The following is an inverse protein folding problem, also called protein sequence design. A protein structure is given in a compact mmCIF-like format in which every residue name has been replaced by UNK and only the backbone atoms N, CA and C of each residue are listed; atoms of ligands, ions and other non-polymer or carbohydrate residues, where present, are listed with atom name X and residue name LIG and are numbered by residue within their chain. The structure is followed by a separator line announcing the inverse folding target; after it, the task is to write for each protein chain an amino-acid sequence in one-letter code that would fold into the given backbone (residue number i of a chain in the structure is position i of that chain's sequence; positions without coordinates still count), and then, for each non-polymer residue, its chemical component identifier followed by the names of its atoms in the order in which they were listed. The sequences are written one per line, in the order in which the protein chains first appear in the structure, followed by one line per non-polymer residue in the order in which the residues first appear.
data_IF_169992319355
#
_entry.id   IF_169992319355
#
_cell.length_a   1.000
_cell.length_b   1.000
_cell.length_c   1.000
_cell.angle_alpha   90.00
_cell.angle_beta   90.00
_cell.angle_gamma   90.00
#
_symmetry.space_group_name_H-M   'P 1'
#
loop_
_entity.id
_entity.type
_entity.pdbx_description
1 polymer ?
#
# COMPACT_ATOMS: atom_id res chain seq x y z
N UNK A 1 -2.59 -20.67 9.55
CA UNK A 1 -1.98 -22.57 11.11
C UNK A 1 -0.49 -22.26 11.13
N UNK A 2 0.09 -22.26 10.47
CA UNK A 2 1.63 -22.49 10.75
C UNK A 2 2.76 -21.87 11.21
N UNK A 3 2.20 -20.15 11.62
CA UNK A 3 3.12 -18.93 11.90
C UNK A 3 3.41 -19.80 13.65
N UNK A 4 2.81 -20.26 14.29
CA UNK A 4 3.14 -19.97 16.39
C UNK A 4 4.17 -21.43 15.97
N UNK A 5 4.60 -22.10 15.14
CA UNK A 5 5.51 -23.29 14.71
C UNK A 5 6.89 -22.92 13.88
N UNK A 6 7.11 -21.67 13.57
CA UNK A 6 8.41 -20.78 12.87
C UNK A 6 8.94 -21.02 14.12
N UNK A 7 10.32 -22.11 13.42
CA UNK A 7 11.22 -22.28 14.32
C UNK A 7 12.62 -21.71 13.47
N UNK A 8 12.70 -20.48 12.65
CA UNK A 8 13.61 -19.77 11.57
C UNK A 8 14.83 -19.10 13.29
N UNK A 9 16.21 -20.01 12.76
CA UNK A 9 17.15 -19.34 13.57
C UNK A 9 17.06 -17.06 12.81
N UNK A 10 17.18 -16.58 13.74
CA UNK A 10 17.99 -15.33 13.36
C UNK A 10 17.04 -14.51 12.50
N UNK A 11 15.66 -14.80 13.18
CA UNK A 11 14.54 -13.88 11.81
C UNK A 11 14.29 -12.53 12.34
N UNK A 12 14.86 -11.96 11.76
CA UNK A 12 14.57 -10.03 11.66
C UNK A 12 13.15 -9.26 10.71
N UNK A 13 12.49 -9.95 10.18
CA UNK A 13 11.32 -9.63 9.15
C UNK A 13 10.37 -10.62 9.48
N UNK A 14 9.00 -10.51 9.83
CA UNK A 14 7.91 -11.79 9.76
C UNK A 14 6.68 -10.52 9.29
N UNK A 15 6.36 -11.18 7.84
CA UNK A 15 5.11 -10.50 7.36
C UNK A 15 3.95 -11.59 7.44
N UNK A 16 3.25 -11.70 8.31
CA UNK A 16 1.74 -12.63 7.86
C UNK A 16 0.62 -11.67 7.65
N UNK A 17 0.07 -12.27 6.23
CA UNK A 17 -1.50 -12.17 5.90
C UNK A 17 -2.38 -13.40 5.75
N UNK A 18 -3.77 -13.21 6.06
CA UNK A 18 -4.19 -14.49 6.10
C UNK A 18 -4.73 -15.07 7.44
N UNK A 19 -4.14 -14.22 8.50
CA UNK A 19 -3.95 -14.53 9.75
C UNK A 19 -5.13 -14.55 10.63
N UNK A 20 -6.33 -14.92 10.33
CA UNK A 20 -7.59 -14.58 11.42
C UNK A 20 -7.66 -14.93 12.63
N UNK A 21 -7.19 -16.29 12.43
CA UNK A 21 -7.07 -16.92 13.71
C UNK A 21 -5.84 -17.15 14.48
N UNK A 22 -5.16 -15.65 14.32
CA UNK A 22 -3.96 -15.62 14.99
C UNK A 22 -4.48 -14.95 16.76
N UNK A 23 -3.68 -15.99 17.54
CA UNK A 23 -4.08 -15.25 18.84
C UNK A 23 -3.48 -14.56 19.85
N UNK A 24 -3.30 -14.25 20.81
CA UNK A 24 -1.93 -13.64 21.77
C UNK A 24 -1.24 -14.10 22.28
N UNK A 25 -1.48 -15.91 22.44
CA UNK A 25 -0.24 -16.90 22.95
C UNK A 25 0.35 -17.13 21.69
N UNK A 26 -0.06 -17.22 20.54
CA UNK A 26 0.44 -17.56 19.57
C UNK A 26 1.84 -16.24 19.34
N UNK A 27 0.99 -15.40 19.44
CA UNK A 27 2.01 -13.74 19.25
C UNK A 27 3.07 -13.88 19.89
N UNK A 28 2.30 -13.92 21.51
CA UNK A 28 3.48 -13.77 22.60
C UNK A 28 4.57 -14.93 22.03
N UNK A 29 4.63 -16.07 21.66
CA UNK A 29 5.41 -17.32 21.34
C UNK A 29 6.15 -16.90 20.57
N UNK A 30 5.45 -16.04 19.50
CA UNK A 30 6.32 -15.52 18.21
C UNK A 30 7.46 -15.02 18.70
N UNK A 31 6.87 -14.07 19.13
CA UNK A 31 7.63 -12.92 19.68
C UNK A 31 8.96 -13.41 20.67
N UNK A 32 9.03 -14.15 21.65
CA UNK A 32 9.71 -14.91 22.46
C UNK A 32 10.56 -15.50 22.03
N UNK A 33 10.15 -16.39 20.86
CA UNK A 33 11.03 -17.10 20.29
C UNK A 33 11.99 -16.59 19.18
N UNK A 34 11.37 -15.16 18.69
CA UNK A 34 12.40 -14.46 17.70
C UNK A 34 12.98 -12.85 18.29
N UNK A 35 13.67 -12.82 19.39
CA UNK A 35 13.65 -11.35 20.06
C UNK A 35 14.53 -10.57 19.31
N UNK A 36 15.27 -11.03 18.07
CA UNK A 36 15.73 -10.89 17.10
C UNK A 36 15.34 -9.34 16.17
N UNK A 37 13.76 -9.69 15.85
CA UNK A 37 12.51 -9.12 15.32
C UNK A 37 13.30 -7.82 15.14
N UNK A 38 13.33 -7.27 14.07
CA UNK A 38 13.23 -6.05 13.21
C UNK A 38 12.11 -5.39 13.10
N UNK A 39 11.52 -6.15 12.07
CA UNK A 39 10.33 -6.02 11.34
C UNK A 39 8.92 -6.98 11.98
N UNK A 40 7.60 -6.46 12.14
CA UNK A 40 7.03 -7.66 12.41
C UNK A 40 5.61 -6.67 11.89
N UNK A 41 4.90 -7.10 10.31
CA UNK A 41 3.97 -6.90 9.62
C UNK A 41 2.83 -8.00 9.90
N UNK A 42 1.86 -7.61 9.97
CA UNK A 42 0.59 -8.78 10.44
C UNK A 42 -0.70 -7.70 9.62
N UNK A 43 -1.19 -8.41 8.55
CA UNK A 43 -2.71 -8.04 7.94
C UNK A 43 -2.40 -7.97 6.81
N UNK A 44 -3.14 -7.55 5.54
CA UNK A 44 -4.82 -6.63 5.97
C UNK A 44 -5.60 -6.92 6.58
N UNK A 45 -5.58 -8.72 6.98
CA UNK A 45 -6.97 -9.11 7.64
C UNK A 45 -7.34 -8.57 8.73
N UNK A 46 -8.51 -8.36 9.37
CA UNK A 46 -9.13 -7.95 11.03
C UNK A 46 -8.51 -9.36 12.16
N UNK A 47 -7.56 -8.91 12.89
CA UNK A 47 -7.20 -9.35 13.90
C UNK A 47 -7.95 -9.31 15.50
N UNK A 48 -8.91 -10.10 15.40
CA UNK A 48 -10.42 -10.06 16.17
C UNK A 48 -9.57 -10.66 17.29
N UNK A 49 -8.59 -11.63 17.34
CA UNK A 49 -8.13 -12.47 18.26
C UNK A 49 -6.57 -11.55 19.16
N UNK A 50 -6.77 -10.59 18.02
CA UNK A 50 -5.42 -10.01 18.98
C UNK A 50 -5.72 -9.12 19.79
N UNK A 51 -5.33 -8.99 20.96
CA UNK A 51 -5.44 -7.52 21.89
C UNK A 51 -4.04 -6.94 22.51
N UNK A 52 -4.05 -5.87 23.09
CA UNK A 52 -2.93 -5.22 23.36
C UNK A 52 -1.99 -5.90 24.15
N UNK A 53 -2.68 -7.03 24.88
CA UNK A 53 -1.84 -7.48 25.96
C UNK A 53 -0.38 -8.76 24.87
N UNK A 54 -0.77 -8.96 23.42
CA UNK A 54 0.07 -9.75 22.67
C UNK A 54 0.91 -8.36 22.11
N UNK A 55 1.09 -6.91 21.97
CA UNK A 55 1.21 -6.05 21.85
C UNK A 55 2.77 -6.26 22.54
N UNK A 56 2.02 -5.74 24.30
CA UNK A 56 2.83 -5.78 25.58
C UNK A 56 3.89 -6.97 25.46
N UNK A 57 3.51 -7.96 25.05
CA UNK A 57 4.34 -9.32 24.57
C UNK A 57 5.29 -9.00 23.97
N UNK A 58 4.88 -8.49 22.71
CA UNK A 58 5.78 -8.12 21.71
C UNK A 58 7.23 -6.96 21.93
N UNK A 59 6.17 -6.52 22.58
CA UNK A 59 7.32 -5.25 23.02
C UNK A 59 8.42 -5.59 24.21
N UNK A 60 7.95 -6.41 25.18
CA UNK A 60 8.96 -7.12 25.81
C UNK A 60 9.91 -8.28 25.63
N UNK A 61 9.54 -8.57 24.23
CA UNK A 61 10.48 -9.63 23.49
C UNK A 61 11.55 -9.51 22.64
N UNK A 62 10.99 -8.31 21.78
CA UNK A 62 11.05 -7.87 20.47
C UNK A 62 12.26 -6.20 21.10
N UNK A 63 13.24 -6.16 21.79
CA UNK A 63 14.04 -5.32 22.17
C UNK A 63 14.75 -4.35 20.66
N UNK A 64 14.81 -5.10 19.71
CA UNK A 64 15.24 -4.58 18.16
C UNK A 64 14.38 -4.32 17.01
N UNK A 65 13.28 -4.06 17.33
CA UNK A 65 11.85 -3.89 16.82
C UNK A 65 11.99 -2.24 16.11
N UNK A 66 12.01 -2.39 14.84
CA UNK A 66 12.22 -1.03 13.86
C UNK A 66 10.93 -0.49 13.44
N UNK A 67 10.25 -1.66 12.65
CA UNK A 67 9.38 -1.38 12.06
C UNK A 67 7.85 -2.24 12.57
N UNK A 68 6.40 -1.75 13.19
CA UNK A 68 5.34 -2.27 13.49
C UNK A 68 4.15 -2.21 12.81
N UNK A 69 3.34 -3.07 12.30
CA UNK A 69 2.97 -2.75 11.40
C UNK A 69 1.59 -3.82 11.32
N UNK A 70 0.62 -3.36 11.90
CA UNK A 70 -0.48 -4.07 12.56
C UNK A 70 -2.23 -3.48 11.78
N UNK A 71 -3.03 -4.44 11.15
CA UNK A 71 -4.41 -4.50 10.90
C UNK A 71 -5.73 -5.05 11.46
N UNK A 72 -6.59 -4.25 11.52
CA UNK A 72 -7.84 -4.76 12.14
C UNK A 72 -7.43 -4.75 14.07
N UNK A 73 -7.04 -4.18 14.62
CA UNK A 73 -6.85 -4.53 16.15
C UNK A 73 -8.18 -3.95 16.53
N UNK A 74 -8.85 -4.55 17.72
CA UNK A 74 -10.09 -4.03 18.15
C UNK A 74 -9.49 -2.50 19.51
N UNK A 75 -8.51 -3.07 19.63
CA UNK A 75 -8.11 -2.17 20.83
C UNK A 75 -6.63 -1.56 21.16
N UNK A 76 -5.96 -0.67 21.05
CA UNK A 76 -4.54 -0.08 21.03
C UNK A 76 -4.64 0.27 22.29
N UNK A 77 -4.55 0.16 23.64
CA UNK A 77 -4.18 0.83 24.94
C UNK A 77 -2.98 1.49 24.96
N UNK A 78 -3.16 2.10 26.25
CA UNK A 78 -2.12 3.66 26.55
C UNK A 78 -0.91 2.59 27.18
N UNK A 79 -0.92 1.75 28.10
CA UNK A 79 -0.09 0.58 28.89
C UNK A 79 0.92 -0.46 27.66
N UNK A 80 0.24 -0.62 25.97
CA UNK A 80 0.31 -1.34 24.82
C UNK A 80 1.78 -0.05 24.46
N UNK A 81 1.13 1.18 24.52
CA UNK A 81 2.03 1.96 23.59
C UNK A 81 3.46 2.02 24.78
N UNK A 82 2.92 2.90 25.80
CA UNK A 82 4.20 2.85 26.94
C UNK A 82 5.16 1.37 27.04
N UNK A 83 4.57 0.64 26.82
CA UNK A 83 5.73 -0.80 26.92
C UNK A 83 6.16 -0.93 25.37
N UNK A 84 5.86 -0.34 24.42
CA UNK A 84 6.40 -0.51 22.82
C UNK A 84 7.38 0.50 23.41
N UNK A 85 7.43 1.95 23.68
CA UNK A 85 8.24 3.21 24.15
C UNK A 85 9.12 2.67 24.98
N UNK A 86 8.76 2.02 26.06
CA UNK A 86 10.03 1.85 26.94
C UNK A 86 10.96 0.65 26.60
N UNK A 87 10.77 -0.50 26.04
CA UNK A 87 11.12 -1.15 25.37
C UNK A 87 11.61 -1.49 24.31
N UNK A 88 11.38 -0.75 23.27
CA UNK A 88 11.25 -1.39 21.78
C UNK A 88 11.57 0.91 21.26
N UNK A 89 13.12 0.88 21.82
CA UNK A 89 13.84 2.28 21.32
C UNK A 89 14.09 2.50 19.79
N UNK A 90 14.70 1.54 18.70
CA UNK A 90 14.38 1.86 17.47
C UNK A 90 13.24 1.94 16.92
N UNK A 91 12.18 1.78 17.26
CA UNK A 91 11.35 1.42 17.09
C UNK A 91 10.70 3.61 16.16
N UNK A 92 10.70 2.94 14.78
CA UNK A 92 10.33 4.33 14.16
C UNK A 92 9.88 4.59 12.81
N UNK A 93 9.01 3.49 12.67
CA UNK A 93 7.69 3.36 11.61
C UNK A 93 6.61 2.38 12.46
N UNK A 94 5.59 2.82 12.77
CA UNK A 94 4.74 2.28 12.99
C UNK A 94 3.23 2.24 12.11
N UNK A 95 2.33 1.44 12.51
CA UNK A 95 1.36 1.38 11.32
C UNK A 95 -0.07 0.73 12.45
N UNK A 96 -0.96 1.85 12.53
CA UNK A 96 -2.12 0.98 12.76
C UNK A 96 -3.34 0.97 11.99
N UNK A 97 -3.31 0.20 11.47
CA UNK A 97 -4.34 -0.01 10.19
C UNK A 97 -5.73 -0.42 10.68
N UNK A 98 -7.09 0.17 10.36
CA UNK A 98 -8.51 -0.05 10.62
C UNK A 98 -8.67 -0.61 12.22
N UNK A 99 -8.09 0.01 12.92
CA UNK A 99 -8.64 0.03 14.34
C UNK A 99 -9.15 0.73 14.96
N UNK A 100 -9.99 -0.01 15.75
CA UNK A 100 -11.50 0.48 16.12
C UNK A 100 -11.32 1.48 16.96
N UNK A 101 -10.24 1.31 18.52
CA UNK A 101 -9.93 2.11 19.58
C UNK A 101 -8.45 2.36 19.56
N UNK A 102 -7.94 3.28 19.48
CA UNK A 102 -6.35 3.68 19.75
C UNK A 102 -6.10 4.90 20.67
N UNK A 103 -5.44 4.41 21.75
CA UNK A 103 -5.05 5.76 22.60
C UNK A 103 -4.14 6.44 21.83
N UNK A 104 -4.33 7.85 20.96
CA UNK A 104 -3.74 8.79 20.58
C UNK A 104 -2.78 9.36 21.20
N UNK A 105 -2.90 10.00 22.68
CA UNK A 105 -2.38 10.22 23.57
C UNK A 105 -0.91 9.47 23.32
N UNK A 106 -1.21 8.71 24.09
CA UNK A 106 -0.14 7.95 24.21
C UNK A 106 0.87 7.68 23.20
N UNK A 107 0.85 7.40 21.74
CA UNK A 107 1.44 7.48 20.60
C UNK A 107 2.69 8.56 21.12
N UNK A 108 2.41 9.60 21.82
CA UNK A 108 3.23 10.48 21.94
C UNK A 108 4.67 10.24 23.02
N UNK A 109 4.31 9.28 23.23
CA UNK A 109 5.54 8.82 24.39
C UNK A 109 6.48 7.98 23.78
N UNK A 110 6.71 8.04 22.14
CA UNK A 110 7.01 7.13 20.98
C UNK A 110 8.10 8.12 20.74
N UNK A 111 8.32 8.47 20.96
CA UNK A 111 9.68 9.81 20.79
C UNK A 111 10.77 9.27 19.54
N UNK A 112 10.84 8.33 19.19
CA UNK A 112 11.80 7.40 17.98
C UNK A 112 10.63 7.67 16.78
N UNK A 113 9.71 7.94 16.64
CA UNK A 113 8.91 7.72 15.76
C UNK A 113 9.21 8.61 14.50
N UNK A 114 9.53 8.27 13.45
CA UNK A 114 9.73 8.53 11.84
C UNK A 114 8.65 8.81 10.99
N UNK A 115 7.85 7.87 10.88
CA UNK A 115 6.33 7.20 10.49
C UNK A 115 5.50 6.95 11.02
N UNK A 116 4.22 6.76 10.91
CA UNK A 116 2.75 6.83 11.59
C UNK A 116 2.07 6.89 10.92
N UNK A 117 1.22 5.43 11.10
CA UNK A 117 -0.36 5.30 9.94
C UNK A 117 -0.93 5.00 10.88
N UNK A 118 -2.10 5.73 11.13
CA UNK A 118 -3.42 5.45 11.96
C UNK A 118 -4.40 4.99 10.19
N UNK A 119 -4.43 5.00 9.70
CA UNK A 119 -5.36 4.69 8.09
C UNK A 119 -6.50 4.12 8.89
N UNK A 120 -7.92 4.79 8.12
CA UNK A 120 -8.84 3.34 8.45
C UNK A 120 -9.66 3.69 10.31
N UNK A 121 -8.52 4.38 11.35
CA UNK A 121 -9.50 4.33 12.22
C UNK A 121 -10.13 5.40 12.35
N UNK A 122 -11.50 5.38 12.87
CA UNK A 122 -12.47 6.26 12.74
C UNK A 122 -12.89 6.87 13.84
N UNK A 123 -12.27 6.36 15.11
CA UNK A 123 -12.43 7.09 16.04
C UNK A 123 -11.15 7.95 17.19
N UNK A 124 -11.09 8.84 16.21
CA UNK A 124 -9.72 9.54 16.48
C UNK A 124 -10.01 10.88 17.09
N UNK A 125 -9.62 11.14 18.49
CA UNK A 125 -9.72 12.64 18.93
C UNK A 125 -9.21 13.69 18.40
N UNK A 126 -9.06 13.94 16.99
CA UNK A 126 -8.37 14.62 16.22
C UNK A 126 -7.83 16.20 17.01
N UNK A 127 -8.62 16.62 18.08
CA UNK A 127 -8.27 17.66 18.34
C UNK A 127 -6.97 17.74 19.32
N UNK A 128 -6.97 16.71 20.32
CA UNK A 128 -5.70 15.81 21.22
C UNK A 128 -4.93 15.26 20.52
N UNK A 129 -5.08 14.68 19.38
CA UNK A 129 -4.02 13.80 18.50
C UNK A 129 -3.16 14.62 17.92
N UNK A 130 -3.85 15.67 17.22
CA UNK A 130 -2.64 16.20 16.57
C UNK A 130 -1.72 17.71 17.43
N UNK A 131 -2.71 18.01 18.35
CA UNK A 131 -1.59 19.08 19.58
C UNK A 131 -0.58 17.60 20.02
N UNK A 132 -0.72 16.71 20.43
CA UNK A 132 0.13 16.09 20.82
C UNK A 132 0.99 15.24 19.21
N UNK A 133 0.63 14.87 18.68
CA UNK A 133 1.83 14.69 16.96
C UNK A 133 2.57 15.51 17.26
N UNK A 134 1.98 16.90 17.04
CA UNK A 134 2.83 17.58 16.41
C UNK A 134 4.00 18.25 17.31
N UNK A 135 4.06 17.79 18.39
CA UNK A 135 5.55 17.92 19.23
C UNK A 135 6.34 16.73 19.36
N UNK A 136 5.78 15.58 18.28
CA UNK A 136 6.88 14.44 18.34
C UNK A 136 8.16 14.64 17.66
N UNK A 137 9.05 14.66 18.05
CA UNK A 137 10.57 15.50 17.78
C UNK A 137 11.78 14.86 16.51
N UNK A 138 10.89 13.56 16.29
CA UNK A 138 10.97 12.75 14.82
C UNK A 138 10.30 12.74 13.70
N UNK A 139 8.85 13.13 14.18
CA UNK A 139 7.87 12.60 12.84
C UNK A 139 8.45 13.31 11.40
N UNK A 140 8.24 12.43 10.54
CA UNK A 140 8.43 12.93 9.29
C UNK A 140 7.41 12.96 8.24
N UNK A 141 6.62 11.99 8.53
CA UNK A 141 5.21 11.59 8.09
C UNK A 141 4.56 10.99 8.84
N UNK A 142 3.04 11.04 8.06
CA UNK A 142 2.35 11.12 9.10
C UNK A 142 0.94 10.28 7.62
N UNK A 143 0.67 9.23 7.99
CA UNK A 143 -0.83 8.62 7.48
C UNK A 143 -1.68 8.75 8.00
N UNK A 144 -2.91 9.82 7.64
CA UNK A 144 -4.20 9.79 8.18
C UNK A 144 -6.09 9.43 7.26
N UNK A 145 -5.35 8.33 6.34
CA UNK A 145 -6.07 8.42 5.25
C UNK A 145 -7.14 7.20 5.58
N UNK A 146 -8.57 7.48 4.70
CA UNK A 146 -9.85 6.86 5.52
C UNK A 146 -10.07 7.13 6.77
N UNK A 147 -9.35 8.31 7.86
CA UNK A 147 -10.23 8.73 8.67
C UNK A 147 -11.05 10.09 8.90
N UNK A 148 -11.88 10.10 9.75
CA UNK A 148 -12.43 11.51 10.14
C UNK A 148 -12.18 13.02 10.27
N UNK A 149 -10.36 12.94 9.69
CA UNK A 149 -9.67 14.11 10.32
C UNK A 149 -10.11 15.56 9.84
N UNK A 150 -9.59 16.00 10.92
CA UNK A 150 -10.73 17.70 10.39
C UNK A 150 -9.16 18.70 9.29
N UNK A 151 -9.58 19.39 8.80
CA UNK A 151 -9.46 20.39 8.15
C UNK A 151 -8.44 21.52 9.09
N UNK A 152 -8.55 21.50 10.55
CA UNK A 152 -8.21 22.00 11.75
C UNK A 152 -6.83 21.30 12.47
N UNK A 153 -7.30 20.15 12.15
CA UNK A 153 -6.36 18.90 12.76
C UNK A 153 -4.81 18.97 12.14
N UNK A 154 -5.07 19.00 10.92
CA UNK A 154 -4.38 18.63 9.77
C UNK A 154 -3.52 20.39 9.59
N UNK A 155 -4.07 21.35 9.78
CA UNK A 155 -3.43 22.64 9.91
C UNK A 155 -2.83 23.00 11.44
N UNK A 156 -2.96 22.16 12.21
CA UNK A 156 -2.22 22.41 13.62
C UNK A 156 -1.13 21.59 13.47
N UNK A 157 -0.99 20.33 12.65
CA UNK A 157 0.04 19.22 12.52
C UNK A 157 1.22 20.30 11.57
N UNK A 158 0.87 21.14 10.14
CA UNK A 158 0.97 21.49 9.66
C UNK A 158 1.70 23.12 10.07
N UNK A 159 1.02 23.72 11.34
CA UNK A 159 1.77 25.17 12.16
C UNK A 159 2.76 24.92 12.74
N UNK A 160 2.06 23.83 13.72
CA UNK A 160 2.88 23.65 15.23
C UNK A 160 4.57 22.54 14.76
N UNK A 161 4.34 21.14 14.07
CA UNK A 161 5.53 20.42 13.96
C UNK A 161 6.66 21.12 12.91
N UNK A 162 7.74 21.07 13.51
CA UNK A 162 9.13 20.87 12.72
C UNK A 162 10.01 20.14 12.13
N UNK A 163 9.06 18.87 12.38
CA UNK A 163 10.14 17.62 11.26
C UNK A 163 9.49 17.46 10.29
N UNK A 164 7.96 17.49 10.31
CA UNK A 164 7.09 16.54 9.87
C UNK A 164 6.97 17.23 8.21
N UNK A 165 7.18 16.42 7.24
CA UNK A 165 7.28 16.81 5.62
C UNK A 165 6.19 16.24 5.03
N UNK A 166 5.57 15.04 5.41
CA UNK A 166 4.70 14.76 4.57
C UNK A 166 3.49 14.26 5.52
N UNK A 167 2.04 14.39 5.23
CA UNK A 167 0.74 14.13 5.64
C UNK A 167 0.31 13.28 4.55
N UNK A 168 -0.03 12.05 4.34
CA UNK A 168 -1.48 11.37 3.31
C UNK A 168 -2.30 10.85 4.26
N UNK A 169 -4.01 11.68 3.37
CA UNK A 169 -4.67 11.52 4.24
C UNK A 169 -5.64 11.56 2.68
N UNK A 170 -5.19 10.09 2.03
CA UNK A 170 -6.45 10.04 1.25
C UNK A 170 -7.78 9.30 1.29
N UNK A 171 -8.80 9.57 0.40
CA UNK A 171 -10.49 9.36 0.75
C UNK A 171 -10.88 9.86 2.37
N UNK A 172 -10.26 11.40 2.78
CA UNK A 172 -10.74 12.01 3.70
C UNK A 172 -11.88 12.81 3.43
N UNK A 173 -13.10 12.75 3.50
CA UNK A 173 -14.06 13.59 3.06
C UNK A 173 -14.44 15.04 2.93
N UNK A 174 -14.11 15.16 5.03
CA UNK A 174 -13.41 16.62 5.44
C UNK A 174 -12.90 17.62 4.47
N UNK A 175 -11.71 16.63 4.09
CA UNK A 175 -10.95 17.38 3.56
C UNK A 175 -10.65 17.93 2.42
N UNK A 176 -11.33 16.48 1.69
CA UNK A 176 -11.29 16.92 -0.08
C UNK A 176 -12.59 17.42 -0.34
N UNK A 177 -13.70 17.92 0.62
CA UNK A 177 -14.78 18.82 0.53
C UNK A 177 -14.22 20.40 0.72
N UNK A 178 -13.33 20.43 1.62
CA UNK A 178 -12.55 21.72 1.75
C UNK A 178 -12.05 22.22 0.69
N UNK A 179 -10.95 21.23 0.13
CA UNK A 179 -10.28 21.32 -0.87
C UNK A 179 -11.10 21.85 -2.16
N UNK A 180 -12.31 21.02 -2.30
CA UNK A 180 -13.32 21.47 -3.45
C UNK A 180 -13.87 22.61 -3.38
N UNK A 181 -13.63 23.21 -2.23
CA UNK A 181 -14.26 24.76 -2.12
C UNK A 181 -12.87 25.91 -1.97
N UNK A 182 -11.78 25.52 -1.80
CA UNK A 182 -10.68 26.11 -1.50
C UNK A 182 -9.55 25.38 -2.04
N UNK A 183 -9.33 25.44 -3.86
CA UNK A 183 -7.98 24.19 -4.19
C UNK A 183 -6.63 24.96 -3.70
N UNK A 184 -6.30 25.92 -3.37
CA UNK A 184 -5.30 26.33 -2.28
C UNK A 184 -5.46 25.69 -0.81
N UNK A 185 -6.15 25.62 -0.31
CA UNK A 185 -6.30 24.66 0.76
C UNK A 185 -5.32 23.74 0.92
N UNK A 186 -4.38 24.08 2.16
CA UNK A 186 -3.12 23.58 2.53
C UNK A 186 -2.11 23.65 1.39
N UNK A 187 -2.14 24.51 0.58
CA UNK A 187 -1.09 24.97 -0.31
C UNK A 187 0.16 25.69 0.19
N UNK A 188 -0.46 26.46 1.21
CA UNK A 188 0.49 27.07 2.10
C UNK A 188 1.04 26.30 3.02
N UNK A 189 1.77 25.15 2.89
CA UNK A 189 2.37 24.40 3.91
C UNK A 189 3.88 24.56 4.60
N UNK A 190 4.28 25.99 4.47
CA UNK A 190 5.46 25.83 4.75
C UNK A 190 6.56 24.64 5.17
N UNK A 191 6.85 24.33 3.40
CA UNK A 191 7.56 23.16 2.63
C UNK A 191 6.80 22.18 3.16
N UNK A 192 5.82 21.82 3.74
CA UNK A 192 5.43 20.02 4.31
C UNK A 192 4.25 19.82 2.82
N UNK A 193 4.35 18.48 2.49
CA UNK A 193 2.92 18.43 1.61
C UNK A 193 2.16 17.57 1.85
N UNK A 194 0.93 17.55 1.69
CA UNK A 194 -0.05 17.17 2.16
C UNK A 194 -0.89 16.59 0.80
N UNK A 195 -0.91 15.08 0.71
CA UNK A 195 -1.21 14.24 -0.28
C UNK A 195 -2.63 14.03 -0.06
N UNK A 196 -3.96 14.47 -0.88
CA UNK A 196 -5.13 14.06 -1.50
C UNK A 196 -5.15 13.18 -2.10
N UNK A 197 -7.02 12.64 -2.34
CA UNK A 197 -7.09 12.37 -4.01
C UNK A 197 -7.01 13.18 -4.62
N UNK A 198 -7.57 14.13 -4.82
CA UNK A 198 -7.61 15.24 -5.73
C UNK A 198 -6.69 16.15 -6.55
N UNK A 199 -5.27 15.84 -5.60
CA UNK A 199 -4.02 16.33 -5.81
C UNK A 199 -3.59 15.29 -6.74
N UNK A 200 -3.35 15.63 -8.06
CA UNK A 200 -2.33 14.56 -8.76
C UNK A 200 -1.10 13.99 -7.91
N UNK A 201 -0.95 13.07 -7.26
CA UNK A 201 -0.22 12.54 -6.47
C UNK A 201 1.26 12.49 -7.19
N UNK A 202 1.32 12.21 -8.13
CA UNK A 202 2.25 12.08 -9.36
C UNK A 202 3.05 13.65 -9.48
N UNK A 203 1.91 14.57 -10.05
CA UNK A 203 2.83 16.27 -10.46
C UNK A 203 3.33 16.75 -9.07
N UNK A 204 2.30 16.63 -7.54
CA UNK A 204 2.24 17.21 -6.44
C UNK A 204 3.66 16.72 -6.07
N UNK A 205 4.09 15.61 -5.86
CA UNK A 205 5.20 15.01 -5.43
C UNK A 205 6.68 15.20 -6.31
N UNK A 206 6.34 15.78 -7.82
CA UNK A 206 7.42 16.13 -8.80
C UNK A 206 7.13 17.58 -8.36
N UNK A 207 6.45 18.40 -8.50
CA UNK A 207 6.56 20.17 -8.20
C UNK A 207 6.64 20.61 -7.28
N UNK A 208 6.35 20.05 -5.66
CA UNK A 208 7.19 20.46 -4.55
C UNK A 208 7.82 19.12 -3.77
N UNK A 209 8.74 18.45 -4.89
CA UNK A 209 9.96 17.60 -4.64
C UNK A 209 11.23 18.65 -3.60
N UNK A 210 10.95 19.50 -3.37
CA UNK A 210 12.35 20.11 -2.77
C UNK A 210 12.29 20.05 -1.13
N UNK A 211 11.19 19.74 -1.12
CA UNK A 211 11.32 18.62 0.51
C UNK A 211 11.47 17.16 0.55
N UNK A 212 11.27 16.60 -0.48
CA UNK A 212 11.31 15.47 -0.25
C UNK A 212 13.48 15.13 -1.22
N UNK A 213 13.65 16.11 -2.40
CA UNK A 213 14.68 15.87 -3.10
C UNK A 213 15.22 17.36 -3.38
N UNK A 214 15.57 18.11 -2.55
CA UNK A 214 15.75 19.73 -2.97
C UNK A 214 17.04 20.12 -4.41
N UNK A 215 17.29 18.45 -4.99
CA UNK A 215 18.45 18.76 -6.31
C UNK A 215 18.13 18.31 -7.43
N UNK A 216 16.76 17.91 -7.81
CA UNK A 216 16.32 17.42 -8.94
C UNK A 216 15.16 18.18 -9.92
N UNK A 217 15.39 18.52 -10.92
CA UNK A 217 14.10 18.93 -11.78
C UNK A 217 13.75 17.75 -11.82
N UNK A 218 12.56 17.88 -11.45
CA UNK A 218 11.81 16.31 -11.45
C UNK A 218 10.97 16.97 -13.13
N UNK A 219 10.11 15.83 -13.76
CA UNK A 219 9.30 16.23 -14.51
C UNK A 219 7.66 14.88 -13.96
N UNK A 220 6.83 15.16 -14.44
CA UNK A 220 5.43 14.91 -13.56
C UNK A 220 5.42 13.25 -13.80
N UNK A 221 6.53 12.39 -13.76
CA UNK A 221 6.74 10.81 -13.87
C UNK A 221 7.44 10.15 -13.40
N UNK A 222 8.84 11.03 -13.14
CA UNK A 222 10.21 10.55 -12.60
C UNK A 222 10.55 10.41 -11.22
N UNK A 223 9.53 10.97 -10.42
CA UNK A 223 9.92 11.40 -8.65
C UNK A 223 10.39 9.68 -8.39
N UNK A 224 9.24 9.25 -8.43
CA UNK A 224 9.66 7.61 -7.83
C UNK A 224 11.07 6.51 -8.58
N UNK A 225 11.18 6.85 -9.35
CA UNK A 225 12.25 6.07 -10.45
C UNK A 225 13.42 6.76 -10.34
N UNK A 226 13.04 8.51 -10.33
CA UNK A 226 14.57 8.94 -9.87
C UNK A 226 15.22 8.59 -8.22
N UNK A 227 14.22 8.71 -7.49
CA UNK A 227 14.55 8.56 -5.85
C UNK A 227 14.82 7.17 -6.06
N UNK A 228 14.65 6.14 -6.82
CA UNK A 228 14.94 4.96 -6.15
C UNK A 228 15.87 4.71 -6.86
N UNK A 229 16.93 5.15 -8.24
CA UNK A 229 18.29 5.56 -8.85
C UNK A 229 19.18 6.17 -7.93
N UNK A 230 18.86 7.58 -7.65
CA UNK A 230 19.98 8.32 -6.42
C UNK A 230 19.90 7.79 -4.65
N UNK A 231 19.85 6.41 -4.59
CA UNK A 231 19.62 5.39 -3.40
C UNK A 231 21.42 5.53 -2.95
N UNK A 232 22.45 5.72 -3.89
CA UNK A 232 23.82 5.56 -3.52
C UNK A 232 24.36 6.96 -2.43
N UNK A 233 23.20 7.76 -2.42
CA UNK A 233 23.94 9.10 -1.21
C UNK A 233 23.08 9.37 -0.41
N UNK A 234 21.48 9.11 -0.24
CA UNK A 234 20.67 10.09 0.70
C UNK A 234 19.39 8.63 2.09
N UNK A 235 20.57 8.28 2.62
CA UNK A 235 18.98 7.69 2.91
C UNK A 235 18.25 7.53 3.79
N UNK A 236 17.97 8.97 4.18
CA UNK A 236 16.32 9.30 4.75
C UNK A 236 15.14 9.35 3.68
N UNK A 237 15.51 10.18 2.50
CA UNK A 237 14.82 9.99 1.42
C UNK A 237 13.88 8.60 1.07
N UNK A 238 15.15 7.75 0.18
CA UNK A 238 14.61 6.36 0.24
C UNK A 238 13.49 5.30 1.42
N UNK A 239 14.09 5.58 2.71
CA UNK A 239 13.14 4.93 3.63
C UNK A 239 11.66 6.17 3.45
N UNK A 240 11.80 6.92 2.94
CA UNK A 240 10.35 7.85 2.99
C UNK A 240 9.41 7.74 1.86
N UNK A 241 10.14 7.51 0.54
CA UNK A 241 9.73 6.94 -0.17
C UNK A 241 9.00 5.56 -0.67
N UNK A 242 9.75 4.33 -0.04
CA UNK A 242 9.92 3.04 0.61
C UNK A 242 8.21 3.34 1.38
N UNK A 243 8.29 3.77 2.51
CA UNK A 243 7.03 4.40 3.32
C UNK A 243 6.00 4.50 2.36
N UNK A 244 6.15 5.92 1.50
CA UNK A 244 4.85 6.45 0.81
C UNK A 244 4.61 5.35 0.10
N UNK A 245 5.47 4.68 -0.95
CA UNK A 245 5.02 3.66 -1.91
C UNK A 245 3.81 2.69 -0.78
N UNK A 246 4.40 2.00 0.13
CA UNK A 246 3.78 1.27 1.25
C UNK A 246 2.45 1.88 1.68
N UNK A 247 2.45 3.09 1.87
CA UNK A 247 1.14 3.84 1.98
C UNK A 247 -0.50 3.92 0.56
N UNK A 248 0.77 4.05 -0.08
CA UNK A 248 -0.31 4.86 -1.47
C UNK A 248 -0.57 2.82 -2.26
N UNK A 249 0.60 1.60 -1.97
CA UNK A 249 0.04 0.46 -2.33
C UNK A 249 -1.89 -0.11 -1.38
N UNK A 250 -1.48 0.52 -0.13
CA UNK A 250 -3.08 -0.20 0.70
C UNK A 250 -3.88 0.75 0.35
N UNK A 251 -3.75 2.12 0.72
CA UNK A 251 -4.84 2.88 0.33
C UNK A 251 -5.54 2.94 -0.85
N UNK A 252 -4.68 2.27 -2.31
CA UNK A 252 -5.35 2.07 -3.52
C UNK A 252 -6.13 0.92 -3.46
N UNK A 253 -5.31 -0.36 -2.74
CA UNK A 253 -6.17 -1.28 -2.83
C UNK A 253 -7.66 -1.08 -2.06
N UNK A 254 -8.00 -0.10 -1.22
CA UNK A 254 -9.22 0.00 -0.46
C UNK A 254 -9.66 0.87 -0.87
N UNK A 255 -9.38 1.86 -1.46
CA UNK A 255 -10.45 2.84 -2.67
C UNK A 255 -11.93 2.36 -3.10
N UNK A 256 -10.98 1.33 -3.68
CA UNK A 256 -12.43 0.32 -4.63
C UNK A 256 -13.29 0.06 -3.88
N UNK A 257 -12.95 -0.45 -2.95
CA UNK A 257 -14.34 -1.41 -1.66
C UNK A 257 -15.08 -0.16 -0.99
N UNK A 258 -15.04 0.91 -0.70
CA UNK A 258 -15.98 2.35 -0.54
C UNK A 258 -16.59 3.13 -1.87
N UNK A 259 -16.19 2.68 -3.08
CA UNK A 259 -16.42 3.34 -4.00
C UNK A 259 -17.26 4.37 -4.48
N UNK A 260 -16.37 5.53 -3.49
CA UNK A 260 -17.26 6.83 -3.46
C UNK A 260 -17.41 7.82 -4.67
N UNK A 261 -18.79 7.98 -5.17
CA UNK A 261 -18.76 8.66 -6.54
C UNK A 261 -17.82 9.86 -7.32
N UNK A 262 -17.48 9.72 -8.43
CA UNK A 262 -16.78 10.55 -8.43
C UNK A 262 -15.04 9.53 -8.71
N UNK A 263 -14.78 8.53 -8.34
CA UNK A 263 -13.19 8.05 -8.28
C UNK A 263 -12.75 7.45 -9.81
N UNK A 264 -13.88 7.31 -10.65
CA UNK A 264 -13.45 7.02 -12.52
C UNK A 264 -12.68 7.95 -12.47
N UNK A 265 -13.00 9.33 -12.45
CA UNK A 265 -11.96 10.54 -13.33
C UNK A 265 -10.97 10.44 -12.70
N UNK A 266 -10.25 9.96 -10.86
CA UNK A 266 -9.07 9.85 -10.59
C UNK A 266 -8.29 8.68 -11.07
N UNK A 267 -8.81 7.56 -11.18
CA UNK A 267 -8.22 6.50 -11.78
C UNK A 267 -7.95 6.72 -13.27
N UNK A 268 -8.46 7.13 -13.73
CA UNK A 268 -7.98 7.73 -15.57
C UNK A 268 -7.29 8.63 -15.41
N UNK A 269 -7.48 9.79 -14.53
CA UNK A 269 -5.87 11.30 -14.99
C UNK A 269 -5.22 10.47 -13.71
N UNK A 270 -4.72 9.34 -12.97
CA UNK A 270 -3.27 9.38 -12.48
C UNK A 270 -3.55 7.83 -11.66
N UNK A 271 -4.57 7.38 -11.26
CA UNK A 271 -4.74 5.71 -10.46
C UNK A 271 -3.64 4.70 -11.38
N UNK A 272 -4.43 4.73 -12.61
CA UNK A 272 -3.12 3.68 -14.06
C UNK A 272 -1.72 3.81 -13.64
N UNK A 273 -1.35 4.73 -13.64
CA UNK A 273 0.42 5.60 -13.82
C UNK A 273 1.01 4.99 -12.28
N UNK A 274 0.07 5.22 -11.73
CA UNK A 274 0.72 5.36 -9.91
C UNK A 274 1.12 3.85 -9.57
N UNK A 275 -0.42 3.33 -9.75
CA UNK A 275 -0.39 1.66 -9.97
C UNK A 275 0.85 0.95 -10.35
N UNK A 276 1.40 1.12 -12.07
CA UNK A 276 2.31 0.80 -12.57
C UNK A 276 3.73 1.31 -12.12
N UNK A 277 3.72 2.80 -11.27
CA UNK A 277 5.16 3.30 -10.56
C UNK A 277 5.10 2.69 -9.95
N UNK A 278 4.26 2.01 -8.45
CA UNK A 278 3.72 1.15 -7.20
C UNK A 278 4.62 -0.35 -7.66
N UNK A 279 3.83 -1.43 -8.87
CA UNK A 279 4.54 -2.57 -9.63
C UNK A 279 6.54 -2.38 -10.11
N UNK A 280 6.86 -1.72 -10.28
CA UNK A 280 8.63 -1.24 -9.84
C UNK A 280 8.91 -1.20 -8.38
N UNK A 281 8.01 -1.23 -7.37
CA UNK A 281 8.88 -0.75 -5.91
C UNK A 281 9.71 -2.29 -5.52
N UNK A 282 11.12 -1.83 -5.29
CA UNK A 282 11.78 -3.13 -4.50
C UNK A 282 10.68 -3.64 -3.63
N UNK A 283 9.48 -2.94 -2.79
CA UNK A 283 9.26 -3.88 -1.81
C UNK A 283 7.64 -5.20 -2.34
N UNK A 284 8.19 -6.45 -2.30
CA UNK A 284 7.51 -7.50 -2.51
C UNK A 284 5.79 -7.22 -2.19
N UNK A 285 5.48 -6.81 -1.04
CA UNK A 285 3.89 -6.36 -0.71
C UNK A 285 3.91 -5.18 -1.65
N UNK A 286 4.29 -4.27 -1.82
CA UNK A 286 3.54 -3.41 -2.31
C UNK A 286 3.29 -3.65 -4.20
N UNK A 287 4.15 -3.91 -4.72
CA UNK A 287 4.07 -5.10 -6.14
C UNK A 287 3.14 -5.91 -5.87
N UNK A 288 2.64 -6.77 -5.09
CA UNK A 288 1.60 -7.71 -4.82
C UNK A 288 0.31 -6.83 -4.90
N UNK A 289 -0.07 -5.89 -4.13
CA UNK A 289 -1.12 -5.17 -3.60
C UNK A 289 -1.58 -4.13 -4.84
N UNK A 290 -0.27 -4.12 -5.41
CA UNK A 290 -0.22 -3.15 -6.82
C UNK A 290 -1.29 -4.00 -7.70
N UNK A 291 -0.28 -5.64 -8.05
CA UNK A 291 -1.27 -6.13 -9.23
C UNK A 291 -2.69 -6.55 -8.85
N UNK A 292 -2.71 -6.73 -7.34
CA UNK A 292 -4.28 -7.27 -7.08
C UNK A 292 -5.25 -6.16 -7.21
N UNK A 293 -4.51 -4.65 -7.08
CA UNK A 293 -5.65 -3.67 -7.41
C UNK A 293 -5.69 -3.65 -8.76
N UNK A 294 -4.77 -3.61 -9.75
CA UNK A 294 -4.94 -3.97 -10.90
C UNK A 294 -5.35 -4.48 -11.58
N UNK A 295 -5.96 -5.93 -10.81
CA UNK A 295 -6.69 -6.77 -11.29
C UNK A 295 -8.05 -6.71 -11.20
N UNK A 296 -8.65 -6.08 -9.74
CA UNK A 296 -9.70 -5.39 -9.37
C UNK A 296 -9.91 -4.38 -10.10
N UNK A 297 -9.14 -3.44 -11.01
CA UNK A 297 -9.11 -2.24 -11.33
C UNK A 297 -10.02 -1.84 -12.44
N UNK A 298 -10.32 -2.91 -12.85
CA UNK A 298 -10.93 -2.94 -14.09
C UNK A 298 -12.55 -3.15 -14.56
N UNK A 299 -12.86 -4.25 -12.72
CA UNK A 299 -13.58 -4.93 -12.47
C UNK A 299 -15.04 -3.90 -12.02
N UNK A 300 -16.06 -3.30 -13.00
CA UNK A 300 -17.21 -1.97 -12.32
C UNK A 300 -18.09 -2.88 -11.64
N UNK A 301 -18.58 -4.31 -11.62
CA UNK A 301 -19.87 -4.89 -11.04
C UNK A 301 -18.92 -6.57 -10.88
N UNK A 302 -18.97 -7.51 -9.60
CA UNK A 302 -19.22 -8.77 -9.77
C UNK A 302 -20.03 -9.50 -10.62
N UNK A 303 -21.21 -9.00 -10.36
CA UNK A 303 -22.11 -9.88 -11.09
C UNK A 303 -22.33 -10.15 -12.48
N UNK A 304 -21.83 -8.53 -12.87
CA UNK A 304 -21.71 -8.78 -14.52
C UNK A 304 -20.35 -8.73 -15.56
N UNK A 305 -19.67 -8.78 -14.84
CA UNK A 305 -18.10 -8.89 -15.10
C UNK A 305 -17.75 -7.42 -15.94
N UNK A 306 -18.28 -7.04 -15.92
CA UNK A 306 -18.71 -5.77 -16.57
C UNK A 306 -17.17 -4.64 -16.80
N UNK A 307 -16.21 -4.79 -17.57
CA UNK A 307 -15.22 -4.04 -17.76
C UNK A 307 -15.04 -2.78 -18.02
N UNK A 308 -14.64 -1.92 -17.31
CA UNK A 308 -14.70 -0.33 -17.56
C UNK A 308 -13.41 -0.21 -18.80
N UNK A 309 -13.67 -0.21 -20.20
CA UNK A 309 -12.77 0.18 -21.16
C UNK A 309 -11.80 0.81 -20.97
N UNK A 310 -12.20 2.26 -20.51
CA UNK A 310 -11.16 2.88 -20.72
C UNK A 310 -9.94 3.15 -19.60
N UNK A 311 -10.41 2.09 -18.52
CA UNK A 311 -9.44 2.07 -17.48
C UNK A 311 -8.65 1.33 -18.01
N UNK A 312 -8.93 0.05 -18.67
CA UNK A 312 -8.46 -0.62 -19.05
C UNK A 312 -7.56 -0.78 -20.20
N UNK A 313 -7.95 0.68 -21.09
CA UNK A 313 -7.37 1.34 -22.49
C UNK A 313 -5.88 1.91 -21.37
N UNK A 314 -6.35 2.78 -20.31
CA UNK A 314 -5.39 3.61 -19.75
C UNK A 314 -3.89 2.93 -19.30
N UNK A 315 -4.27 1.56 -18.66
CA UNK A 315 -3.28 0.68 -18.23
C UNK A 315 -2.29 0.14 -19.12
N UNK A 316 -2.96 -0.41 -20.60
CA UNK A 316 -2.39 -0.74 -21.75
C UNK A 316 -1.27 1.04 -21.90
N UNK A 317 -1.96 1.70 -22.21
CA UNK A 317 -0.96 3.26 -22.60
C UNK A 317 -0.40 3.73 -22.03
N UNK A 318 -0.68 3.43 -20.55
CA UNK A 318 0.59 3.69 -19.91
C UNK A 318 1.75 2.30 -19.77
N UNK A 319 1.51 1.52 -20.65
CA UNK A 319 2.81 0.71 -20.56
C UNK A 319 2.82 -0.10 -19.52
N UNK A 320 1.43 -0.67 -19.01
CA UNK A 320 1.00 -1.64 -17.83
C UNK A 320 1.22 -3.13 -18.50
N UNK A 321 1.18 -3.27 -20.00
CA UNK A 321 0.94 -4.50 -20.37
C UNK A 321 2.32 -5.38 -20.84
N UNK A 322 3.71 -4.86 -21.05
CA UNK A 322 4.80 -5.47 -20.74
C UNK A 322 5.23 -5.54 -19.52
N UNK A 323 4.82 -4.46 -18.42
CA UNK A 323 5.67 -4.80 -16.93
C UNK A 323 4.35 -6.10 -16.46
N UNK A 324 3.28 -5.87 -16.67
CA UNK A 324 2.27 -7.18 -16.61
C UNK A 324 3.21 -8.80 -16.61
N UNK A 325 3.42 -8.54 -17.51
CA UNK A 325 3.51 -9.58 -18.72
C UNK A 325 5.44 -10.03 -17.85
N UNK A 326 6.31 -9.42 -17.76
CA UNK A 326 7.61 -9.44 -16.90
C UNK A 326 7.03 -10.13 -15.38
N UNK A 327 6.17 -9.44 -14.69
CA UNK A 327 5.19 -9.69 -13.35
C UNK A 327 5.08 -11.00 -13.96
N UNK A 328 4.52 -11.65 -14.42
CA UNK A 328 4.12 -13.25 -14.60
C UNK A 328 5.30 -14.60 -15.39
N UNK A 329 5.97 -13.50 -15.57
CA UNK A 329 7.95 -14.71 -15.96
C UNK A 329 7.89 -14.70 -14.55
N UNK A 330 7.83 -14.07 -13.52
CA UNK A 330 8.39 -14.10 -12.48
C UNK A 330 8.54 -15.68 -11.44
N UNK A 331 9.33 -15.83 -10.64
CA UNK A 331 9.11 -17.24 -10.03
C UNK A 331 8.43 -16.82 -8.57
N UNK A 332 7.86 -15.63 -8.60
CA UNK A 332 7.11 -15.59 -7.20
C UNK A 332 5.70 -16.22 -7.13
N UNK A 333 5.24 -16.83 -6.96
CA UNK A 333 4.44 -17.72 -7.42
C UNK A 333 2.62 -16.96 -7.00
N UNK A 334 2.80 -16.08 -5.55
CA UNK A 334 1.37 -14.91 -5.44
C UNK A 334 1.59 -13.88 -6.52
N UNK A 335 2.87 -13.33 -6.54
CA UNK A 335 3.10 -12.64 -8.13
C UNK A 335 2.28 -12.68 -9.46
N UNK A 336 2.70 -13.79 -9.98
CA UNK A 336 2.72 -14.30 -10.90
C UNK A 336 1.28 -14.77 -11.02
N UNK A 337 0.61 -14.98 -10.46
CA UNK A 337 -0.94 -15.37 -10.10
C UNK A 337 -1.47 -14.26 -10.16
N UNK A 338 -1.38 -12.80 -9.73
CA UNK A 338 -2.15 -11.88 -9.42
C UNK A 338 -1.71 -11.49 -10.80
N UNK A 339 -0.58 -11.12 -11.48
CA UNK A 339 -0.45 -10.28 -12.90
C UNK A 339 -0.96 -11.23 -14.15
N UNK A 340 -1.21 -12.59 -13.86
CA UNK A 340 -2.02 -13.16 -14.59
C UNK A 340 -3.69 -12.98 -14.84
N UNK A 341 -4.15 -12.85 -13.78
CA UNK A 341 -5.51 -12.29 -13.12
C UNK A 341 -5.70 -10.97 -13.65
N UNK A 342 -4.58 -9.96 -13.40
CA UNK A 342 -5.06 -8.48 -13.90
C UNK A 342 -4.81 -8.70 -15.70
N UNK A 343 -3.38 -9.74 -16.50
CA UNK A 343 -3.83 -9.75 -17.39
C UNK A 343 -5.50 -10.21 -17.95
N UNK A 344 -5.71 -10.93 -17.93
CA UNK A 344 -7.23 -11.99 -17.82
C UNK A 344 -8.23 -11.15 -17.84
N UNK A 345 -8.17 -10.15 -16.57
CA UNK A 345 -9.35 -8.87 -16.76
C UNK A 345 -9.31 -7.84 -17.45
N UNK A 346 -8.13 -7.67 -18.19
CA UNK A 346 -7.70 -6.44 -18.52
C UNK A 346 -8.06 -6.82 -20.13
N UNK A 347 -8.18 -8.02 -20.59
CA UNK A 347 -8.17 -8.83 -21.46
C UNK A 347 -9.71 -9.15 -21.90
N UNK A 348 -10.44 -8.88 -21.54
CA UNK A 348 -12.11 -8.48 -21.40
C UNK A 348 -12.49 -6.88 -22.33
N UNK A 349 -11.23 -6.40 -22.62
CA UNK A 349 -10.85 -5.00 -23.36
C UNK A 349 -10.15 -5.75 -24.78
N UNK A 350 -10.92 -5.82 -26.25
CA UNK A 350 -9.99 -6.13 -27.18
C UNK A 350 -8.86 -5.78 -27.90
N UNK A 351 -8.90 -4.52 -27.53
CA UNK A 351 -7.75 -3.40 -27.48
C UNK A 351 -6.75 -4.57 -26.99
N UNK A 352 -7.11 -4.90 -25.70
CA UNK A 352 -5.84 -5.03 -24.06
C UNK A 352 -5.43 -6.48 -24.99
N UNK A 353 -6.12 -6.76 -25.89
CA UNK A 353 -6.44 -8.83 -25.54
C UNK A 353 -5.46 -8.65 -26.63
N UNK A 354 -5.19 -7.76 -28.12
CA UNK A 354 -4.40 -7.46 -28.97
C UNK A 354 -3.05 -6.98 -28.37
N UNK A 355 -2.74 -6.36 -27.64
CA UNK A 355 -1.59 -5.91 -27.35
C UNK A 355 -1.12 -6.81 -26.30
N UNK A 356 -1.42 -7.73 -25.73
CA UNK A 356 -0.98 -8.84 -25.09
C UNK A 356 -0.55 -9.83 -25.72
N UNK A 357 -1.16 -9.97 -26.94
CA UNK A 357 -1.27 -11.15 -28.10
C UNK A 357 0.24 -10.90 -29.10
N UNK A 358 0.21 -9.45 -28.87
CA UNK A 358 1.34 -9.20 -30.09
C UNK A 358 2.65 -8.96 -29.42
N UNK A 359 2.80 -8.73 -27.94
CA UNK A 359 3.56 -8.52 -26.49
C UNK A 359 4.09 -10.29 -26.14
N UNK A 360 3.50 -11.26 -26.61
CA UNK A 360 4.01 -12.31 -26.94
C UNK A 360 2.96 -13.13 -25.74
N UNK A 361 2.08 -12.57 -24.75
CA UNK A 361 1.59 -12.83 -23.94
C UNK A 361 0.78 -14.42 -23.50
N UNK A 362 0.32 -14.84 -24.88
CA UNK A 362 -0.30 -16.15 -25.36
C UNK A 362 1.40 -17.36 -24.84
N UNK A 363 2.16 -17.19 -25.10
CA UNK A 363 3.21 -17.98 -24.46
C UNK A 363 3.30 -18.14 -23.50
N UNK A 364 3.38 -16.68 -22.75
CA UNK A 364 3.66 -16.67 -21.58
C UNK A 364 2.91 -17.54 -20.32
N UNK A 365 1.28 -17.06 -20.65
CA UNK A 365 0.40 -17.45 -20.65
C UNK A 365 0.03 -18.96 -20.36
N UNK A 366 0.35 -19.75 -22.15
CA UNK A 366 0.60 -21.12 -22.09
C UNK A 366 1.32 -21.68 -21.23
N UNK A 367 2.45 -21.36 -20.55
CA UNK A 367 3.46 -21.52 -19.82
C UNK A 367 3.19 -21.63 -18.53
N UNK A 368 2.10 -20.74 -17.94
CA UNK A 368 1.89 -20.76 -16.90
C UNK A 368 0.67 -21.55 -16.23
N UNK A 369 -0.09 -21.62 -17.43
CA UNK A 369 -1.29 -22.97 -17.28
C UNK A 369 -0.99 -24.25 -17.27
N UNK A 370 0.70 -24.90 -16.93
CA UNK A 370 1.04 -25.85 -16.43
C UNK A 370 1.84 -26.38 -15.05
N UNK A 371 1.52 -24.91 -14.63
CA UNK A 371 1.97 -24.53 -13.21
C UNK A 371 1.39 -25.86 -12.13
N UNK A 372 2.50 -25.79 -11.54
CA UNK A 372 1.88 -26.93 -10.10
C UNK A 372 1.22 -26.37 -9.14
N UNK A 373 1.13 -25.26 -9.12
CA UNK A 373 0.67 -24.06 -8.29
C UNK A 373 -1.04 -24.04 -9.10
N UNK A 374 -1.70 -24.54 -8.05
CA UNK A 374 -3.26 -24.07 -9.30
C UNK A 374 -4.16 -23.09 -9.25
N UNK A 375 -3.77 -22.07 -8.31
CA UNK A 375 -3.92 -20.60 -8.71
C UNK A 375 -3.53 -20.11 -9.81
N UNK A 376 -2.38 -19.92 -9.68
CA UNK A 376 -1.39 -19.86 -11.05
C UNK A 376 -2.18 -20.40 -12.44
N UNK A 377 -2.30 -21.77 -12.67
CA UNK A 377 -2.57 -22.05 -13.64
C UNK A 377 -4.25 -21.87 -14.39
N UNK A 378 -5.23 -21.87 -13.08
CA UNK A 378 -6.56 -21.28 -13.40
C UNK A 378 -6.58 -20.27 -13.71
N UNK A 379 -5.81 -18.94 -13.40
CA UNK A 379 -5.65 -17.54 -13.65
C UNK A 379 -4.91 -17.55 -14.83
N UNK A 380 -4.07 -18.17 -15.28
CA UNK A 380 -3.34 -18.00 -16.56
C UNK A 380 -4.36 -18.75 -17.70
N UNK A 381 -5.26 -19.84 -17.62
CA UNK A 381 -6.36 -20.24 -18.13
C UNK A 381 -7.11 -19.73 -18.02
N UNK A 382 -7.80 -18.48 -17.60
CA UNK A 382 -8.94 -17.72 -17.63
C UNK A 382 -8.28 -16.39 -18.48
N UNK A 383 -7.37 -16.21 -18.73
CA UNK A 383 -6.51 -15.09 -19.49
C UNK A 383 -6.15 -15.98 -20.58
N UNK A 384 -6.13 -17.02 -21.15
CA UNK A 384 -6.41 -17.76 -22.19
C UNK A 384 -7.59 -17.13 -23.32
N UNK A 385 -9.11 -17.93 -22.22
CA UNK A 385 -9.75 -17.93 -22.56
C UNK A 385 -10.25 -16.80 -23.15
N UNK A 386 -9.75 -15.54 -22.40
CA UNK A 386 -10.53 -14.49 -23.26
C UNK A 386 -9.53 -13.53 -24.25
N UNK A 387 -8.44 -14.39 -24.51
CA UNK A 387 -7.32 -13.85 -25.69
C UNK A 387 -8.00 -14.71 -26.81
N UNK A 388 -8.62 -15.76 -26.35
CA UNK A 388 -9.62 -16.70 -27.48
C UNK A 388 -10.50 -16.37 -28.29
N UNK A 389 -11.96 -15.48 -27.57
CA UNK A 389 -12.89 -15.28 -27.81
C UNK A 389 -12.75 -13.73 -28.65
N UNK A 390 -11.29 -13.29 -29.05
CA UNK A 390 -11.25 -12.13 -29.84
C UNK A 390 -11.53 -12.36 -31.40
N UNK A 391 -12.18 -12.11 -32.29
CA UNK A 391 -12.08 -12.59 -33.79
C UNK A 391 -10.65 -12.49 -34.21
N UNK A 392 -10.03 -11.51 -33.89
CA UNK A 392 -8.76 -10.75 -34.43
C UNK A 392 -7.39 -12.26 -33.85
N UNK A 393 -7.76 -13.27 -33.00
CA UNK A 393 -5.98 -13.61 -32.50
C UNK A 393 -6.61 -15.66 -32.72
N UNK A 394 -7.49 -16.16 -33.39
CA UNK A 394 -7.58 -17.40 -33.91
C UNK A 394 -6.78 -17.98 -34.30
N UNK A 395 -6.03 -17.71 -35.21
CA UNK A 395 -4.69 -18.19 -35.64
C UNK A 395 -3.64 -18.41 -35.09
N UNK A 396 -3.50 -17.96 -33.47
CA UNK A 396 -2.20 -18.39 -32.78
C UNK A 396 -2.92 -19.71 -31.85
N UNK A 397 -3.87 -18.98 -30.86
CA UNK A 397 -4.52 -19.95 -30.19
C UNK A 397 -4.80 -21.35 -30.63
N UNK A 398 -5.11 -21.85 -32.11
CA UNK A 398 -5.24 -23.02 -32.59
C UNK A 398 -4.62 -23.50 -32.84
N UNK A 399 -2.92 -23.79 -31.95
CA UNK A 399 -1.81 -24.20 -32.24
C UNK A 399 -1.53 -24.50 -30.58
N UNK A 400 -2.21 -23.70 -29.46
CA UNK A 400 -2.20 -24.65 -28.40
C UNK A 400 -2.83 -25.12 -27.56
N UNK A 401 -4.04 -25.53 -27.96
CA UNK A 401 -5.16 -26.38 -27.79
C UNK A 401 -4.98 -27.91 -28.81
N UNK A 402 -3.91 -28.80 -28.22
CA UNK A 402 -3.51 -29.98 -28.47
C UNK A 402 -2.36 -30.12 -27.70
#
# INVERSE_FOLDING_TARGET
EAAPFLRAAGLRSLRLSGCRDLTDAALAVLAARHGGLAELHIGPDPLDRISSDALRSVALCCPRLRCLRLSGLREVTADALADLARHCPLLHDLAFIDCLVLDEPALAGLTSLRFLSVAGCQNIKWATASASWAQLPSLTALDVSRTDVSPGAVSRLISHSTTLRLICALNCASLEEEEAHSPAAFANSRGKLVLTINRTISKYIAADAAPLCPDTAVKDTVVFDECRSSSGKRNGVSQLITWLEWILSQSLLRIPESNPHGMNQFWLDQGAALLLTLLKSSQEDVQERAATTLATFAVIDDENTNVDPARSEAVMLEGGIPMLLDLARCSRESLQSEAAKAIANLSVNPKVAKAVADQGGIAILTNMAKSVNRLVAEEAAGGLWNLSVGEEHKVVSARCCF
#
